data_IF_993990224683
#
_entry.id   IF_993990224683
#
_cell.length_a   1.000
_cell.length_b   1.000
_cell.length_c   1.000
_cell.angle_alpha   90.00
_cell.angle_beta   90.00
_cell.angle_gamma   90.00
#
_symmetry.space_group_name_H-M   'P 1'
#
loop_
_entity.id
_entity.type
_entity.pdbx_description
1 polymer ?
#
# COMPACT_ATOMS: atom_id res chain seq x y z
N UNK A 1 12.26 -6.69 -10.00
CA UNK A 1 10.91 -5.80 -10.37
C UNK A 1 10.80 -5.69 -11.45
N UNK A 2 9.86 -5.48 -12.16
CA UNK A 2 9.75 -5.01 -13.45
C UNK A 2 8.58 -4.52 -14.04
N UNK A 3 8.79 -3.18 -14.08
CA UNK A 3 7.47 -1.85 -14.97
C UNK A 3 6.80 -2.20 -15.77
N UNK A 4 7.24 -3.17 -16.65
CA UNK A 4 6.53 -3.13 -17.74
C UNK A 4 5.48 -4.47 -17.08
N UNK A 5 6.22 -5.58 -16.55
CA UNK A 5 5.40 -6.83 -16.22
C UNK A 5 4.01 -5.93 -14.97
N UNK A 6 4.37 -5.21 -14.08
CA UNK A 6 3.48 -4.35 -13.26
C UNK A 6 2.29 -3.79 -13.76
N UNK A 7 2.71 -2.82 -14.52
CA UNK A 7 1.91 -2.23 -15.34
C UNK A 7 0.85 -3.32 -16.25
N UNK A 8 1.28 -4.41 -17.21
CA UNK A 8 0.51 -5.24 -17.59
C UNK A 8 -0.72 -5.75 -17.34
N UNK A 9 0.23 -5.84 -15.58
CA UNK A 9 -1.05 -6.99 -14.73
C UNK A 9 -1.92 -5.80 -13.97
N UNK A 10 -1.90 -4.77 -14.08
CA UNK A 10 -2.69 -3.12 -13.41
C UNK A 10 -3.65 -3.65 -14.98
N UNK A 11 -3.42 -3.04 -15.87
CA UNK A 11 -4.39 -3.02 -16.97
C UNK A 11 -5.04 -4.09 -17.31
N UNK A 12 -5.26 -5.52 -17.09
CA UNK A 12 -5.66 -6.66 -16.91
C UNK A 12 -6.32 -6.62 -15.52
N UNK A 13 -6.37 -5.65 -14.83
CA UNK A 13 -7.07 -5.54 -13.57
C UNK A 13 -6.85 -6.52 -12.71
N UNK A 14 -5.82 -6.95 -12.42
CA UNK A 14 -5.25 -7.31 -10.85
C UNK A 14 -5.42 -6.48 -9.91
N UNK A 15 -5.84 -7.20 -9.07
CA UNK A 15 -5.93 -6.25 -6.94
C UNK A 15 -4.77 -5.64 -7.02
N UNK A 16 -4.66 -4.12 -7.24
CA UNK A 16 -3.24 -3.80 -6.54
C UNK A 16 -3.58 -3.79 -5.70
N UNK A 17 -4.46 -3.96 -4.63
CA UNK A 17 -3.75 -3.87 -2.94
C UNK A 17 -4.40 -5.82 -2.20
N UNK A 18 -3.67 -6.66 -3.21
CA UNK A 18 -3.64 -8.24 -2.96
C UNK A 18 -2.70 -8.09 -1.89
N UNK A 19 -2.75 -8.91 -0.99
CA UNK A 19 -2.38 -9.30 0.01
C UNK A 19 -1.19 -11.17 0.19
N UNK A 20 -0.29 -10.85 0.57
CA UNK A 20 0.79 -11.90 0.59
C UNK A 20 -0.01 -13.11 2.02
N UNK A 21 0.85 -14.08 2.40
CA UNK A 21 0.48 -14.62 3.26
C UNK A 21 0.60 -14.07 4.57
N UNK A 22 1.63 -13.10 4.41
CA UNK A 22 1.80 -11.62 5.76
C UNK A 22 1.14 -10.70 6.23
N UNK A 23 -0.09 -10.73 4.82
CA UNK A 23 -0.78 -9.58 4.63
C UNK A 23 -0.24 -8.17 4.09
N UNK A 24 1.00 -8.88 3.36
CA UNK A 24 1.96 -7.59 2.86
C UNK A 24 1.16 -7.23 1.25
N UNK A 25 0.95 -6.32 0.88
CA UNK A 25 0.24 -5.23 -0.27
C UNK A 25 1.59 -5.10 -1.16
N UNK A 26 1.59 -5.13 -2.67
CA UNK A 26 2.77 -4.58 -3.49
C UNK A 26 3.37 -3.71 -3.30
N UNK A 27 3.14 -2.60 -2.69
CA UNK A 27 3.55 -1.76 -2.09
C UNK A 27 4.98 -2.14 -0.53
N UNK A 28 4.06 -2.71 -0.22
CA UNK A 28 5.04 -3.49 1.04
C UNK A 28 6.57 -4.46 0.76
N UNK A 29 5.87 -4.98 -0.22
CA UNK A 29 7.39 -5.44 -1.14
C UNK A 29 8.04 -4.86 -1.73
N UNK A 30 7.45 -3.97 -2.48
CA UNK A 30 8.53 -3.11 -3.49
C UNK A 30 9.64 -2.67 -2.76
N UNK A 31 9.20 -1.82 -1.72
CA UNK A 31 10.20 -1.39 -0.71
C UNK A 31 11.20 -1.78 -0.17
N UNK A 32 10.98 -3.14 0.19
CA UNK A 32 11.70 -3.91 0.76
C UNK A 32 12.82 -4.40 -0.35
N UNK A 33 13.00 -4.35 -1.56
CA UNK A 33 13.68 -4.16 -2.48
C UNK A 33 14.93 -3.95 -2.55
N UNK A 34 16.30 -4.48 -1.84
CA UNK A 34 17.25 -3.71 -1.85
C UNK A 34 18.06 -4.23 -2.96
N UNK A 35 18.41 -3.59 -4.02
CA UNK A 35 19.59 -3.76 -5.58
C UNK A 35 19.74 -2.73 -5.79
N UNK A 36 20.60 -2.47 -6.48
CA UNK A 36 21.93 -1.83 -6.96
C UNK A 36 21.37 -0.41 -7.26
N UNK A 37 21.76 0.94 -7.35
CA UNK A 37 20.95 2.32 -8.06
C UNK A 37 20.86 2.41 -8.88
N UNK A 38 21.34 1.65 -10.10
CA UNK A 38 20.36 1.58 -11.93
C UNK A 38 18.76 1.38 -11.60
N UNK A 39 18.62 0.70 -10.61
CA UNK A 39 17.23 0.17 -10.88
C UNK A 39 16.33 1.26 -10.06
N UNK A 40 16.51 2.44 -9.54
CA UNK A 40 16.19 3.47 -9.26
C UNK A 40 14.53 3.88 -10.05
N UNK A 41 15.17 4.11 -11.21
CA UNK A 41 13.53 4.36 -12.30
C UNK A 41 12.96 3.69 -12.11
N UNK A 42 12.69 2.20 -12.51
CA UNK A 42 12.20 0.84 -12.04
C UNK A 42 11.20 1.08 -10.36
N UNK A 43 12.30 1.23 -9.64
CA UNK A 43 11.59 1.21 -8.21
C UNK A 43 10.17 2.39 -8.66
N UNK A 44 11.09 3.52 -8.58
CA UNK A 44 10.05 4.93 -9.11
C UNK A 44 8.98 4.58 -9.93
N UNK A 45 9.38 4.08 -11.30
CA UNK A 45 7.88 3.62 -11.64
C UNK A 45 7.13 3.02 -11.46
N UNK A 46 7.36 1.83 -11.26
CA UNK A 46 6.24 0.71 -10.47
C UNK A 46 5.73 1.21 -8.79
N UNK A 47 5.99 1.83 -7.94
CA UNK A 47 5.44 2.99 -6.97
C UNK A 47 4.38 3.53 -7.49
N UNK A 48 4.80 4.41 -8.78
CA UNK A 48 4.02 5.35 -9.19
C UNK A 48 2.54 4.50 -9.90
N UNK A 49 3.01 3.43 -10.55
CA UNK A 49 2.09 2.35 -11.51
C UNK A 49 0.92 2.19 -10.22
N UNK A 50 1.71 1.49 -8.88
CA UNK A 50 0.91 0.92 -8.63
C UNK A 50 -0.03 2.58 -7.36
N UNK A 51 0.72 3.31 -6.79
CA UNK A 51 -0.29 4.20 -6.48
C UNK A 51 -0.93 5.07 -7.84
N UNK A 52 -1.16 5.06 -8.72
CA UNK A 52 -1.89 5.60 -9.83
C UNK A 52 -3.41 4.68 -10.06
N UNK A 53 -2.98 2.96 -9.88
CA UNK A 53 -3.94 2.13 -9.66
C UNK A 53 -4.77 2.17 -8.43
N UNK A 54 -4.57 2.86 -7.70
CA UNK A 54 -5.13 3.27 -6.17
C UNK A 54 -4.67 2.53 -5.40
N UNK A 55 -3.26 2.32 -5.37
CA UNK A 55 -2.86 1.34 -4.20
C UNK A 55 -2.90 2.01 -2.90
N UNK A 56 -3.54 1.63 -1.64
CA UNK A 56 -3.54 1.97 -0.57
C UNK A 56 -2.11 2.16 0.30
N UNK A 57 -1.44 3.13 0.64
CA UNK A 57 -0.38 3.28 1.40
C UNK A 57 -0.63 3.07 2.66
N UNK A 58 -1.37 3.49 3.28
CA UNK A 58 -1.95 3.11 4.55
C UNK A 58 -2.44 2.00 5.27
N UNK A 59 -2.62 0.79 4.19
CA UNK A 59 -2.87 -0.30 4.32
C UNK A 59 -1.83 -1.12 5.50
N UNK A 60 -1.72 -1.61 6.83
CA UNK A 60 -1.45 -2.70 7.68
C UNK A 60 -1.12 -3.96 7.31
N UNK A 61 -0.12 -4.81 6.70
CA UNK A 61 0.66 -5.94 7.47
C UNK A 61 0.27 -6.72 8.50
N UNK A 62 0.43 -8.08 8.73
CA UNK A 62 0.05 -8.76 9.84
C UNK A 62 0.07 -8.15 11.16
N UNK A 63 1.89 -7.52 11.13
CA UNK A 63 2.69 -7.34 11.87
C UNK A 63 2.09 -5.74 11.98
N UNK A 64 1.31 -5.38 12.06
CA UNK A 64 0.52 -3.64 11.81
C UNK A 64 1.63 -2.33 11.35
N UNK A 65 2.40 -2.98 10.62
CA UNK A 65 3.66 -2.06 9.66
C UNK A 65 2.76 -1.67 8.22
N UNK A 66 2.78 -0.30 8.00
CA UNK A 66 2.85 0.25 6.58
C UNK A 66 3.60 -0.22 5.42
N UNK A 67 3.49 -0.27 4.30
CA UNK A 67 4.87 0.34 3.40
C UNK A 67 5.86 0.96 3.78
N UNK A 68 5.68 2.31 4.54
CA UNK A 68 6.57 3.16 4.81
C UNK A 68 7.19 2.69 5.74
N UNK A 69 6.36 1.73 6.89
CA UNK A 69 6.91 1.02 7.65
C UNK A 69 8.17 0.04 7.46
N UNK A 70 7.92 -0.51 6.44
CA UNK A 70 9.00 -1.94 5.90
C UNK A 70 10.04 -1.38 5.14
N UNK A 71 10.12 0.40 4.68
CA UNK A 71 10.92 0.71 3.71
C UNK A 71 12.62 0.73 4.67
N UNK A 72 12.99 -0.20 3.42
CA UNK A 72 14.57 -0.20 3.82
C UNK A 72 15.82 1.00 3.42
N UNK A 73 14.77 1.75 2.37
CA UNK A 73 16.00 2.76 2.19
C UNK A 73 15.52 4.26 2.21
N UNK A 74 16.66 5.23 2.29
CA UNK A 74 15.53 7.12 1.96
C UNK A 74 14.98 6.91 0.94
N UNK A 75 15.28 6.17 -0.47
CA UNK A 75 14.61 6.50 -1.89
C UNK A 75 13.27 6.25 -1.53
N UNK A 76 13.15 4.95 -1.23
CA UNK A 76 11.80 4.50 -0.86
C UNK A 76 10.95 5.03 -0.01
N UNK A 77 11.34 5.39 1.24
CA UNK A 77 10.71 6.50 1.98
C UNK A 77 10.46 7.50 1.16
N UNK A 78 11.18 8.39 0.41
CA UNK A 78 11.34 9.67 0.12
C UNK A 78 9.83 9.51 -1.16
N UNK A 79 9.83 8.17 -2.01
CA UNK A 79 9.25 7.95 -2.95
C UNK A 79 7.97 7.83 -2.44
N UNK A 80 7.30 7.24 -1.27
CA UNK A 80 5.99 6.95 -0.85
C UNK A 80 5.28 7.95 -0.31
N UNK A 81 6.53 8.67 1.00
CA UNK A 81 5.98 10.21 1.52
C UNK A 81 5.75 11.34 0.52
N UNK A 82 6.17 11.58 -0.90
CA UNK A 82 5.80 12.30 -2.16
C UNK A 82 4.45 12.07 -2.68
N UNK A 83 4.36 10.36 -2.34
CA UNK A 83 3.02 10.17 -3.35
C UNK A 83 2.21 9.51 -2.40
N UNK A 84 2.07 9.64 -1.26
CA UNK A 84 0.93 9.57 -0.07
C UNK A 84 -0.36 10.64 -0.26
N UNK A 85 -1.47 10.15 -1.41
CA UNK A 85 -2.54 10.53 -1.59
C UNK A 85 -3.55 10.18 -0.65
N UNK A 86 -3.99 10.19 0.23
CA UNK A 86 -4.88 9.62 1.90
C UNK A 86 -6.11 10.09 1.22
N UNK A 87 -7.18 9.09 0.85
CA UNK A 87 -8.18 9.91 0.47
C UNK A 87 -9.35 9.94 1.98
N UNK A 88 -10.13 10.74 2.15
CA UNK A 88 -11.12 10.76 3.45
C UNK A 88 -11.38 9.59 3.72
N UNK A 89 -11.87 8.62 3.10
CA UNK A 89 -11.98 7.08 3.31
C UNK A 89 -10.61 6.38 4.14
N UNK A 90 -9.80 6.67 3.74
CA UNK A 90 -8.47 5.96 4.63
C UNK A 90 -8.62 7.08 5.53
N UNK A 91 -8.22 7.99 5.43
CA UNK A 91 -8.21 8.97 6.79
C UNK A 91 -9.50 8.23 7.76
N UNK A 92 -10.37 8.30 7.29
CA UNK A 92 -11.46 7.83 8.09
C UNK A 92 -11.08 6.44 8.98
N UNK A 93 -11.07 5.63 8.03
CA UNK A 93 -10.57 4.10 8.65
C UNK A 93 -9.55 4.22 9.24
N UNK A 94 -8.54 5.01 9.02
CA UNK A 94 -7.53 4.82 10.29
C UNK A 94 -7.93 5.21 11.21
N UNK A 95 -8.83 6.62 11.62
CA UNK A 95 -9.35 7.29 12.71
C UNK A 95 -9.95 5.75 13.71
N UNK A 96 -10.71 5.62 13.22
CA UNK A 96 -11.43 4.31 14.19
C UNK A 96 -10.52 3.38 14.13
N UNK A 97 -9.90 3.32 13.72
CA UNK A 97 -8.63 2.14 14.08
C UNK A 97 -7.26 2.68 15.31
N UNK A 98 -7.25 4.01 15.10
CA UNK A 98 -6.00 4.51 15.96
C UNK A 98 -7.17 4.99 17.38
N UNK A 99 -8.53 5.10 17.44
CA UNK A 99 -8.93 5.42 18.57
C UNK A 99 -9.99 4.55 19.20
N UNK A 100 -9.85 2.67 18.59
CA UNK A 100 -10.56 1.94 18.83
C UNK A 100 -11.95 2.01 18.99
N UNK A 101 -12.36 2.96 17.86
CA UNK A 101 -13.65 3.34 17.99
C UNK A 101 -14.81 1.70 17.68
N UNK A 102 -16.12 1.66 18.13
CA UNK A 102 -16.58 0.43 18.05
C UNK A 102 -17.39 0.50 16.71
N UNK A 103 -17.24 -0.10 15.50
CA UNK A 103 -17.86 0.22 13.89
C UNK A 103 -17.79 -1.49 14.03
N UNK A 104 -18.29 -2.79 14.13
CA UNK A 104 -18.83 -3.70 14.33
C UNK A 104 -20.58 -3.98 14.19
N UNK A 105 -20.82 -4.14 13.36
CA UNK A 105 -22.15 -4.17 13.18
C UNK A 105 -23.22 -3.23 13.31
N UNK A 106 -22.41 -1.86 13.07
CA UNK A 106 -22.27 -0.20 12.63
C UNK A 106 -22.80 0.39 11.20
N UNK A 107 -21.84 -0.30 10.84
CA UNK A 107 -21.43 -0.33 9.12
C UNK A 107 -21.69 -1.67 8.50
N UNK A 108 -22.30 -0.80 7.24
CA UNK A 108 -21.79 -2.40 5.58
C UNK A 108 -20.83 -3.08 5.87
N UNK A 109 -21.43 -4.44 6.22
CA UNK A 109 -19.76 -5.39 5.83
C UNK A 109 -18.77 -4.86 5.12
N UNK A 110 -18.94 -4.63 4.05
CA UNK A 110 -17.79 -4.20 2.87
C UNK A 110 -17.15 -3.13 3.61
N UNK A 111 -17.47 -2.05 4.48
CA UNK A 111 -16.72 -1.11 4.99
C UNK A 111 -16.01 -1.35 6.57
N UNK A 112 -16.77 -2.41 7.01
CA UNK A 112 -16.04 -3.38 7.81
C UNK A 112 -14.49 -3.98 7.47
N UNK A 113 -14.72 -4.98 6.42
CA UNK A 113 -13.42 -5.45 5.79
C UNK A 113 -12.20 -4.07 5.65
N UNK A 114 -13.02 -2.83 4.67
CA UNK A 114 -11.96 -2.09 4.57
C UNK A 114 -11.61 -0.97 5.92
N UNK A 115 -12.37 -1.17 7.14
CA UNK A 115 -11.70 -0.89 8.06
C UNK A 115 -10.45 -1.69 8.52
N UNK A 116 -10.48 -2.88 8.53
CA UNK A 116 -9.53 -3.48 9.08
C UNK A 116 -8.47 -3.72 8.88
N UNK A 117 -8.03 -3.31 7.28
CA UNK A 117 -6.84 -3.10 6.58
C UNK A 117 -6.51 -1.68 7.12
N UNK A 118 -6.58 -0.88 8.01
CA UNK A 118 -5.88 0.54 8.45
C UNK A 118 -5.02 -0.05 9.76
#
# INVERSE_FOLDING_TARGET
PNALVTKLLLDCGADVNAVDHEGNTPLHVIVQYNRPISDFLTLHSIIISLVEAGAHTDMTNKQKKTALDKSTTGVSEILLKTQMKLSLKCLAARAVRVHRISYRNQIPKALEEFVEFH
#
